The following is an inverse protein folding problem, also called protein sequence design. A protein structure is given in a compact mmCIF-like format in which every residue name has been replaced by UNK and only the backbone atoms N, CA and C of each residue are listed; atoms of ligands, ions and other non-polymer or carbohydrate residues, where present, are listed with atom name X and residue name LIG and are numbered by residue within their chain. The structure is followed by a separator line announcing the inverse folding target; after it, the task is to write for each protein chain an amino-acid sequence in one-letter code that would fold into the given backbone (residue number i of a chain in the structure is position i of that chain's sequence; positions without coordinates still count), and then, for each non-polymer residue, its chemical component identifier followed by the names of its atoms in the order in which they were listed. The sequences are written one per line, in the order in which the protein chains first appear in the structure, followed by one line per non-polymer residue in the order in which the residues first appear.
data_IF_515034040356
#
_entry.id   IF_515034040356
#
_cell.length_a   1.000
_cell.length_b   1.000
_cell.length_c   1.000
_cell.angle_alpha   90.00
_cell.angle_beta   90.00
_cell.angle_gamma   90.00
#
_symmetry.space_group_name_H-M   'P 1'
#
loop_
_entity.id
_entity.type
_entity.pdbx_description
1 polymer ?
#
# COMPACT_ATOMS: atom_id res chain seq x y z
N UNK A 1 -12.34 -31.07 2.39
CA UNK A 1 -10.95 -30.28 1.49
C UNK A 1 -9.88 -30.04 1.65
N UNK A 2 -10.09 -28.37 2.46
CA UNK A 2 -9.05 -27.69 3.18
C UNK A 2 -7.96 -28.43 4.55
N UNK A 3 -9.08 -29.05 4.92
CA UNK A 3 -8.46 -29.99 6.50
C UNK A 3 -7.73 -31.04 6.11
N UNK A 4 -8.00 -31.90 5.16
CA UNK A 4 -7.67 -32.97 4.65
C UNK A 4 -5.99 -32.53 4.14
N UNK A 5 -5.40 -30.98 3.87
CA UNK A 5 -4.41 -30.62 3.68
C UNK A 5 -3.20 -30.66 4.74
N UNK A 6 -4.19 -31.04 6.28
CA UNK A 6 -3.27 -30.89 7.28
C UNK A 6 -2.86 -32.43 8.04
N UNK A 7 -3.44 -33.16 7.05
CA UNK A 7 -3.75 -34.78 7.49
C UNK A 7 -2.10 -35.33 7.28
N UNK A 8 -1.83 -36.03 8.40
CA UNK A 8 -0.25 -36.73 8.04
C UNK A 8 0.72 -36.50 9.19
N UNK A 9 2.39 -36.55 8.45
CA UNK A 9 3.14 -35.88 9.46
C UNK A 9 3.28 -34.94 9.53
N UNK A 10 2.66 -34.06 11.25
CA UNK A 10 3.14 -32.50 11.04
C UNK A 10 4.22 -31.97 10.52
N UNK A 11 5.71 -32.60 10.53
CA UNK A 11 7.04 -32.24 10.90
C UNK A 11 6.81 -31.66 8.81
N UNK A 12 6.93 -32.92 8.62
CA UNK A 12 7.07 -32.97 7.22
C UNK A 12 5.83 -32.15 5.91
N UNK A 13 5.03 -31.88 6.60
CA UNK A 13 3.66 -31.33 6.15
C UNK A 13 4.05 -29.86 5.75
N UNK A 14 3.72 -29.52 4.52
CA UNK A 14 4.17 -28.20 4.27
C UNK A 14 3.03 -26.99 4.37
N UNK A 15 1.63 -27.96 4.60
CA UNK A 15 0.74 -26.80 4.76
C UNK A 15 0.98 -26.73 6.20
N UNK A 16 1.13 -27.35 6.95
CA UNK A 16 1.14 -27.26 8.08
C UNK A 16 2.37 -26.25 8.71
N UNK A 17 3.49 -26.26 8.70
CA UNK A 17 4.83 -25.44 8.51
C UNK A 17 4.18 -23.99 7.72
N UNK A 18 3.78 -23.95 6.77
CA UNK A 18 3.39 -22.88 6.32
C UNK A 18 2.26 -21.63 7.21
N UNK A 19 1.38 -22.69 7.72
CA UNK A 19 0.41 -21.90 8.69
C UNK A 19 0.73 -21.65 9.71
N UNK A 20 1.46 -22.63 10.33
CA UNK A 20 2.88 -22.51 12.09
C UNK A 20 3.26 -21.16 11.65
N UNK A 21 4.12 -20.79 10.35
CA UNK A 21 4.52 -19.79 10.17
C UNK A 21 4.04 -18.19 10.16
N UNK A 22 2.91 -18.24 9.48
CA UNK A 22 1.83 -17.40 9.94
C UNK A 22 1.46 -17.12 11.23
N UNK A 23 0.85 -18.28 12.07
CA UNK A 23 0.44 -18.32 13.69
C UNK A 23 1.85 -17.93 14.47
N UNK A 24 2.80 -17.93 13.98
CA UNK A 24 4.15 -17.24 14.42
C UNK A 24 4.51 -15.96 14.45
N UNK A 25 4.31 -15.61 13.70
CA UNK A 25 4.15 -14.05 12.98
C UNK A 25 3.21 -13.15 14.08
N UNK A 26 2.08 -14.04 14.09
CA UNK A 26 0.60 -13.26 14.70
C UNK A 26 1.19 -12.96 16.20
N UNK A 27 1.77 -14.38 16.77
CA UNK A 27 2.05 -14.33 18.23
C UNK A 27 2.86 -13.50 18.39
N UNK A 28 3.39 -12.83 17.75
CA UNK A 28 4.90 -11.48 17.78
C UNK A 28 6.41 -12.50 17.70
N UNK A 29 6.07 -13.77 17.44
CA UNK A 29 7.76 -14.54 17.40
C UNK A 29 8.49 -14.22 15.93
N UNK A 30 9.75 -14.63 16.06
CA UNK A 30 10.95 -14.29 14.73
C UNK A 30 11.00 -15.53 13.89
N UNK A 31 10.63 -15.77 13.01
CA UNK A 31 10.46 -16.99 12.38
C UNK A 31 12.19 -17.52 11.89
N UNK A 32 12.27 -16.34 11.32
CA UNK A 32 14.20 -16.39 10.88
C UNK A 32 14.43 -14.54 10.97
N UNK A 33 15.79 -14.41 10.63
CA UNK A 33 16.23 -12.89 10.86
C UNK A 33 17.54 -13.35 9.60
N UNK A 34 18.19 -12.10 8.88
CA UNK A 34 19.02 -11.81 8.03
C UNK A 34 20.27 -11.49 8.82
N UNK A 35 21.28 -12.47 8.98
CA UNK A 35 22.51 -12.07 9.73
C UNK A 35 23.03 -10.69 8.83
N UNK A 36 23.05 -9.78 9.88
CA UNK A 36 23.51 -8.23 10.05
C UNK A 36 24.90 -8.30 9.35
N UNK A 37 25.82 -9.37 9.67
CA UNK A 37 27.31 -8.96 9.18
C UNK A 37 27.24 -9.87 8.10
N UNK A 38 26.68 -10.35 6.69
CA UNK A 38 26.86 -11.01 5.94
C UNK A 38 26.93 -9.91 4.47
N UNK A 39 26.41 -8.63 5.10
CA UNK A 39 26.54 -7.80 3.97
C UNK A 39 26.55 -6.30 4.25
N UNK A 40 27.43 -5.46 4.05
CA UNK A 40 27.77 -4.12 4.36
C UNK A 40 26.42 -3.43 4.85
N UNK A 41 25.50 -3.50 3.43
CA UNK A 41 23.91 -2.73 4.14
C UNK A 41 23.27 -3.09 4.81
N UNK A 42 23.39 -4.48 5.17
CA UNK A 42 22.31 -5.25 6.18
C UNK A 42 23.21 -4.65 7.79
N UNK A 43 24.40 -4.55 7.85
CA UNK A 43 24.95 -4.11 8.61
C UNK A 43 24.54 -2.83 8.98
N UNK A 44 24.58 -1.72 8.04
CA UNK A 44 23.94 -0.35 8.28
C UNK A 44 22.59 -0.14 8.87
N UNK A 45 21.99 -1.35 8.12
CA UNK A 45 20.11 -0.73 8.04
C UNK A 45 20.07 -1.68 9.66
N UNK A 46 20.59 -2.67 10.20
CA UNK A 46 20.78 -3.08 11.51
C UNK A 46 21.07 -2.38 12.76
N UNK A 47 21.99 -1.28 12.18
CA UNK A 47 22.66 -0.61 13.33
C UNK A 47 21.84 -0.16 14.32
N UNK A 48 22.02 -0.58 15.67
CA UNK A 48 21.60 -0.07 16.58
C UNK A 48 21.85 1.20 17.16
N UNK A 49 22.82 2.14 16.94
CA UNK A 49 23.23 3.41 16.98
C UNK A 49 22.83 4.45 15.81
N UNK A 50 22.50 3.79 14.77
CA UNK A 50 21.94 5.04 14.03
C UNK A 50 20.70 3.91 12.89
N UNK A 51 19.54 3.40 13.74
CA UNK A 51 18.80 2.83 13.50
C UNK A 51 17.87 3.15 11.81
N UNK A 52 17.68 2.50 11.70
CA UNK A 52 16.68 2.38 10.05
C UNK A 52 15.12 2.01 10.23
N UNK A 53 14.62 3.10 9.59
CA UNK A 53 13.15 2.59 9.70
C UNK A 53 12.63 2.71 7.90
N UNK A 54 12.52 1.18 7.94
CA UNK A 54 12.24 1.32 6.57
C UNK A 54 10.53 1.04 6.84
N UNK A 55 9.78 2.26 5.63
CA UNK A 55 8.34 2.08 5.21
C UNK A 55 7.98 1.31 3.64
N UNK A 56 6.84 1.00 3.83
CA UNK A 56 6.53 0.51 2.16
C UNK A 56 5.04 0.90 2.45
N UNK A 57 4.56 1.56 0.97
CA UNK A 57 3.98 1.84 0.12
C UNK A 57 2.55 1.37 -0.45
N UNK A 58 1.89 0.88 0.02
CA UNK A 58 0.94 0.35 -1.32
C UNK A 58 -0.83 1.04 -1.37
N UNK A 59 -1.30 1.39 -2.54
CA UNK A 59 -2.61 1.81 -2.70
C UNK A 59 -3.18 0.83 -3.43
N UNK A 60 -4.16 -0.04 -3.42
CA UNK A 60 -4.68 -0.56 -3.90
C UNK A 60 -5.87 0.28 -4.51
N UNK A 61 -6.21 -0.04 -5.69
CA UNK A 61 -7.30 1.15 -6.70
C UNK A 61 -8.36 -0.09 -6.69
N UNK A 62 -9.96 0.22 -6.71
CA UNK A 62 -10.72 -0.93 -6.60
C UNK A 62 -10.81 -1.05 -8.11
N UNK A 63 -11.21 -2.43 -8.14
CA UNK A 63 -11.32 -3.43 -9.68
C UNK A 63 -12.23 -2.57 -10.74
N UNK A 64 -12.08 -3.07 -11.90
CA UNK A 64 -13.24 -2.87 -13.12
C UNK A 64 -14.62 -2.79 -12.36
N UNK A 65 -14.85 -3.92 -12.48
CA UNK A 65 -16.22 -4.34 -12.12
C UNK A 65 -16.92 -3.43 -10.86
N UNK A 66 -15.63 -3.19 -9.69
CA UNK A 66 -16.21 -2.31 -8.48
C UNK A 66 -16.70 -1.11 -8.71
N UNK A 67 -15.76 -0.05 -10.44
CA UNK A 67 -16.35 1.16 -10.38
C UNK A 67 -17.63 1.11 -11.26
N UNK A 68 -17.40 -0.10 -11.78
CA UNK A 68 -19.37 -0.13 -12.93
C UNK A 68 -20.31 -0.47 -12.20
N UNK A 69 -19.89 -1.42 -11.52
CA UNK A 69 -21.10 -1.23 -9.92
C UNK A 69 -21.62 -0.07 -9.71
N UNK A 70 -20.18 1.27 -8.79
CA UNK A 70 -20.31 1.77 -8.17
C UNK A 70 -21.28 2.82 -9.23
N UNK A 71 -21.28 3.22 -10.60
CA UNK A 71 -21.53 3.92 -11.38
C UNK A 71 -23.53 3.65 -11.53
N UNK A 72 -23.96 2.10 -12.02
CA UNK A 72 -25.25 1.92 -11.61
C UNK A 72 -25.51 2.14 -10.53
N UNK A 73 -25.22 1.73 -9.48
CA UNK A 73 -25.81 2.12 -8.31
C UNK A 73 -25.93 3.43 -7.90
N UNK A 74 -25.68 4.14 -8.86
CA UNK A 74 -25.72 5.79 -8.82
C UNK A 74 -26.75 6.11 -9.63
N UNK A 75 -27.30 5.42 -10.58
CA UNK A 75 -28.25 5.70 -11.45
C UNK A 75 -27.11 6.48 -12.80
N UNK A 76 -25.75 6.19 -12.70
CA UNK A 76 -25.45 6.76 -13.94
C UNK A 76 -25.28 5.16 -15.28
N UNK A 77 -26.13 5.21 -16.40
CA UNK A 77 -25.71 4.20 -17.06
C UNK A 77 -24.16 4.67 -18.29
N UNK A 78 -23.71 3.59 -17.99
CA UNK A 78 -22.38 3.77 -19.49
C UNK A 78 -23.46 4.20 -20.71
N UNK A 79 -23.29 5.27 -21.15
CA UNK A 79 -23.79 5.46 -22.86
C UNK A 79 -24.08 4.41 -23.63
N UNK A 80 -24.55 3.54 -24.05
CA UNK A 80 -24.55 2.52 -25.17
C UNK A 80 -23.36 2.98 -25.90
N UNK A 81 -22.41 2.73 -25.98
CA UNK A 81 -21.38 2.66 -27.37
C UNK A 81 -22.47 1.43 -28.57
N UNK A 82 -23.47 2.12 -28.93
CA UNK A 82 -24.03 1.58 -30.48
C UNK A 82 -24.33 2.75 -31.49
N UNK A 83 -24.31 3.66 -31.71
CA UNK A 83 -24.69 4.35 -31.86
C UNK A 83 -23.39 5.33 -32.61
N UNK A 84 -22.28 4.69 -32.92
CA UNK A 84 -21.07 5.98 -33.41
C UNK A 84 -20.17 4.89 -34.67
N UNK A 85 -20.90 3.90 -35.38
CA UNK A 85 -20.28 3.69 -36.82
C UNK A 85 -20.44 5.04 -37.77
N UNK A 86 -19.42 5.64 -37.68
CA UNK A 86 -18.80 6.87 -38.43
C UNK A 86 -17.68 7.24 -37.94
N UNK A 87 -16.51 6.47 -39.03
CA UNK A 87 -15.55 7.61 -39.32
C UNK A 87 -15.11 8.33 -38.79
N UNK A 88 -13.77 8.82 -37.40
CA UNK A 88 -12.70 9.44 -37.78
C UNK A 88 -11.50 8.42 -37.03
N UNK A 89 -10.26 8.75 -37.30
CA UNK A 89 -9.05 8.53 -36.72
C UNK A 89 -9.06 9.94 -35.91
N UNK A 90 -8.68 9.93 -34.99
CA UNK A 90 -8.82 10.84 -33.97
C UNK A 90 -8.71 10.48 -32.09
N UNK A 91 -6.85 10.71 -32.00
CA UNK A 91 -6.35 10.77 -30.71
C UNK A 91 -7.35 11.59 -30.24
N UNK A 92 -7.73 12.53 -30.22
CA UNK A 92 -8.73 13.85 -29.32
C UNK A 92 -9.66 12.92 -28.73
N UNK A 93 -10.32 11.46 -29.01
CA UNK A 93 -11.95 11.14 -28.92
C UNK A 93 -11.35 10.27 -27.84
N UNK A 94 -10.12 9.92 -27.35
CA UNK A 94 -9.73 8.56 -26.29
C UNK A 94 -9.27 9.88 -25.42
N UNK A 95 -8.56 10.74 -25.41
CA UNK A 95 -8.38 11.66 -24.51
C UNK A 95 -9.78 12.40 -23.74
N UNK A 96 -10.30 12.89 -24.63
CA UNK A 96 -11.68 13.22 -24.06
C UNK A 96 -12.69 12.47 -23.14
N UNK A 97 -12.61 11.13 -23.67
CA UNK A 97 -13.57 10.00 -22.99
C UNK A 97 -12.31 9.49 -21.93
N UNK A 98 -11.27 9.76 -21.38
CA UNK A 98 -10.68 9.53 -20.40
C UNK A 98 -10.81 10.11 -19.47
N UNK A 99 -10.96 12.00 -20.09
CA UNK A 99 -10.90 12.95 -18.98
C UNK A 99 -12.32 12.83 -18.75
N UNK A 100 -13.09 12.37 -19.09
CA UNK A 100 -14.41 12.42 -18.83
C UNK A 100 -14.91 11.38 -17.59
N UNK A 101 -14.20 10.48 -17.73
CA UNK A 101 -14.13 9.46 -16.53
C UNK A 101 -13.14 9.53 -15.44
N UNK A 102 -12.51 11.34 -14.99
CA UNK A 102 -11.83 11.02 -14.08
C UNK A 102 -12.45 12.13 -13.40
N UNK A 103 -13.39 12.94 -13.65
CA UNK A 103 -14.40 13.36 -12.27
C UNK A 103 -15.39 12.82 -11.82
N UNK A 104 -16.11 11.34 -13.17
CA UNK A 104 -16.95 10.75 -12.85
C UNK A 104 -17.42 10.27 -11.51
N UNK A 105 -16.10 10.08 -10.60
CA UNK A 105 -16.30 9.53 -9.67
C UNK A 105 -16.11 10.88 -8.53
N UNK A 106 -15.81 12.03 -8.62
CA UNK A 106 -15.70 12.68 -7.77
C UNK A 106 -17.32 13.41 -7.27
N UNK A 107 -17.78 13.81 -8.27
CA UNK A 107 -19.50 14.27 -8.06
C UNK A 107 -20.41 12.76 -7.51
N UNK A 108 -19.34 11.68 -7.29
CA UNK A 108 -20.41 10.50 -6.66
C UNK A 108 -20.64 10.80 -4.82
N UNK A 109 -21.76 10.68 -4.07
CA UNK A 109 -22.11 10.56 -2.83
C UNK A 109 -21.15 9.62 -2.31
N UNK A 110 -20.34 9.99 -1.21
CA UNK A 110 -19.29 9.29 -0.15
C UNK A 110 -19.80 8.07 0.01
N UNK A 111 -20.99 7.75 -0.12
CA UNK A 111 -21.39 6.13 0.48
C UNK A 111 -21.36 5.18 -1.19
N UNK A 112 -21.32 6.01 -2.59
CA UNK A 112 -21.52 5.22 -3.23
C UNK A 112 -20.19 5.31 -4.27
N UNK A 113 -19.18 5.95 -3.80
CA UNK A 113 -17.69 6.21 -4.50
C UNK A 113 -16.69 4.78 -3.79
N UNK A 114 -16.50 4.51 -4.88
CA UNK A 114 -15.35 3.11 -4.92
C UNK A 114 -14.17 3.70 -3.89
N UNK A 115 -13.36 2.88 -3.39
CA UNK A 115 -12.91 3.23 -2.33
C UNK A 115 -11.71 2.71 -2.82
N UNK A 116 -10.12 3.37 -2.73
CA UNK A 116 -9.00 2.87 -2.39
C UNK A 116 -8.31 3.08 -0.82
N UNK A 117 -7.65 2.09 -0.58
CA UNK A 117 -7.33 1.65 0.83
C UNK A 117 -5.89 2.18 0.34
N UNK A 118 -4.95 2.70 1.39
CA UNK A 118 -3.48 3.13 1.83
C UNK A 118 -3.06 2.44 2.80
N UNK A 119 -2.35 1.47 2.52
CA UNK A 119 -1.19 0.99 3.52
C UNK A 119 -0.24 1.30 3.70
N UNK A 120 0.78 1.51 4.93
CA UNK A 120 1.81 2.18 5.51
C UNK A 120 2.09 1.13 6.20
N UNK A 121 3.30 0.17 5.48
CA UNK A 121 3.59 -0.62 6.67
C UNK A 121 5.08 0.15 7.62
N UNK A 122 5.67 -0.19 8.14
CA UNK A 122 7.10 -0.29 8.74
C UNK A 122 7.32 -0.95 9.90
N UNK A 123 8.77 -1.48 10.03
CA UNK A 123 9.63 -2.17 10.80
C UNK A 123 9.42 -1.45 12.12
N UNK A 124 9.35 -2.06 13.21
CA UNK A 124 9.04 -2.15 14.44
C UNK A 124 10.48 -2.51 15.78
N UNK A 125 11.47 -3.11 15.14
CA UNK A 125 12.43 -3.46 15.69
C UNK A 125 13.46 -3.13 14.42
N UNK A 126 14.67 -2.61 15.10
CA UNK A 126 16.37 -2.53 14.38
C UNK A 126 16.78 -3.62 13.23
N UNK A 127 16.24 -5.21 13.99
CA UNK A 127 16.39 -6.60 13.34
C UNK A 127 15.37 -6.87 11.98
N UNK A 128 14.54 -5.76 11.88
CA UNK A 128 13.88 -5.83 10.18
C UNK A 128 13.00 -6.77 10.45
N UNK A 129 12.25 -7.63 11.51
CA UNK A 129 12.18 -8.78 11.64
C UNK A 129 10.61 -8.55 12.12
N UNK A 130 9.74 -7.63 12.40
CA UNK A 130 8.61 -7.17 13.28
C UNK A 130 7.95 -6.04 12.34
N UNK A 131 6.84 -5.93 11.66
CA UNK A 131 6.48 -5.07 10.88
C UNK A 131 5.01 -4.61 11.52
N UNK A 132 4.91 -3.16 11.32
CA UNK A 132 3.11 -2.57 12.27
C UNK A 132 3.01 -1.91 10.74
N UNK A 133 1.45 -1.72 10.89
CA UNK A 133 1.06 -1.19 9.73
C UNK A 133 -0.41 0.20 10.01
N UNK A 134 -0.49 0.37 9.28
CA UNK A 134 -1.12 1.68 9.33
C UNK A 134 -2.01 2.09 8.18
N UNK A 135 -3.15 1.81 7.83
CA UNK A 135 -4.14 1.58 7.13
C UNK A 135 -5.05 2.97 6.77
N UNK A 136 -5.82 3.35 6.24
CA UNK A 136 -6.62 4.44 5.75
C UNK A 136 -7.38 4.23 4.48
N UNK A 137 -8.31 4.91 4.56
CA UNK A 137 -9.36 4.53 3.20
C UNK A 137 -9.55 6.06 2.40
N UNK A 138 -9.66 6.02 1.22
CA UNK A 138 -9.81 7.11 0.72
C UNK A 138 -10.25 6.98 -0.68
N UNK A 139 -10.77 8.05 -1.21
CA UNK A 139 -11.16 8.21 -2.39
C UNK A 139 -10.62 7.73 -3.92
N UNK A 140 -11.57 7.34 -4.91
CA UNK A 140 -10.48 7.15 -6.03
C UNK A 140 -9.24 8.56 -6.62
N UNK A 141 -8.03 7.58 -6.73
CA UNK A 141 -7.09 8.69 -7.37
C UNK A 141 -6.93 9.91 -6.39
N UNK A 142 -7.15 10.20 -5.11
CA UNK A 142 -7.01 10.96 -3.88
C UNK A 142 -5.86 10.48 -3.62
N UNK A 143 -4.76 10.27 -4.30
CA UNK A 143 -3.29 10.26 -3.58
C UNK A 143 -2.99 11.49 -3.34
N UNK A 144 -3.43 12.49 -2.29
CA UNK A 144 -3.26 13.66 -1.52
C UNK A 144 -2.21 13.31 -0.45
N UNK A 145 -1.34 14.37 -0.22
CA UNK A 145 -0.28 14.58 0.77
C UNK A 145 -0.81 14.57 1.88
N UNK A 146 -1.50 15.02 2.36
CA UNK A 146 -2.46 14.97 3.64
C UNK A 146 -3.39 13.58 4.42
N UNK A 147 -3.24 12.63 3.47
CA UNK A 147 -3.72 11.39 3.55
C UNK A 147 -2.80 10.27 3.85
N UNK A 148 -1.03 10.89 3.97
CA UNK A 148 0.33 9.94 4.46
C UNK A 148 0.42 10.43 5.85
N UNK A 149 0.47 12.05 6.48
CA UNK A 149 1.27 12.12 7.51
C UNK A 149 0.80 11.87 9.12
N UNK A 150 -0.58 10.92 8.61
CA UNK A 150 -0.73 9.70 9.89
C UNK A 150 -0.36 8.75 10.48
N UNK A 151 -0.66 7.94 8.90
CA UNK A 151 -0.24 6.39 9.03
C UNK A 151 1.67 6.70 9.02
N UNK A 152 2.26 7.65 8.20
CA UNK A 152 3.54 8.04 8.45
C UNK A 152 4.13 8.48 10.33
N UNK A 153 3.75 9.39 10.75
CA UNK A 153 3.33 9.62 12.08
C UNK A 153 3.20 8.40 13.23
N UNK A 154 2.33 7.59 13.16
CA UNK A 154 2.05 6.17 13.58
C UNK A 154 3.16 5.16 13.58
N UNK A 155 3.47 5.00 12.22
CA UNK A 155 5.15 4.35 12.10
C UNK A 155 6.28 5.26 12.77
N UNK A 156 6.46 6.27 12.97
CA UNK A 156 7.73 6.95 13.81
C UNK A 156 7.39 6.81 14.96
N UNK A 157 6.55 7.11 15.58
CA UNK A 157 6.23 6.81 16.90
C UNK A 157 6.27 5.38 17.44
N UNK A 158 5.60 4.31 17.01
CA UNK A 158 5.27 2.61 16.89
C UNK A 158 7.45 2.30 17.21
N UNK A 159 7.67 3.11 16.03
CA UNK A 159 9.52 2.68 16.02
C UNK A 159 9.99 2.97 17.03
N UNK A 160 10.22 4.10 17.36
CA UNK A 160 10.19 5.02 18.57
C UNK A 160 9.93 4.54 19.99
N UNK A 161 8.92 4.27 20.18
CA UNK A 161 8.48 3.29 21.44
C UNK A 161 9.20 1.74 21.83
N UNK A 162 9.31 1.31 20.89
CA UNK A 162 9.63 0.00 20.71
C UNK A 162 11.58 -0.08 20.42
N UNK A 163 12.30 0.58 20.12
CA UNK A 163 13.84 0.62 20.30
C UNK A 163 14.50 2.31 20.47
N UNK A 164 13.20 2.77 21.16
CA UNK A 164 14.23 3.98 22.09
C UNK A 164 15.04 4.57 21.89
N UNK A 165 14.39 4.75 20.38
CA UNK A 165 15.43 5.88 19.66
C UNK A 165 14.81 6.27 18.20
N UNK A 166 14.66 7.63 18.10
CA UNK A 166 14.31 8.02 16.95
C UNK A 166 14.78 7.09 15.52
N UNK A 167 14.19 7.26 14.29
CA UNK A 167 15.07 6.75 13.41
C UNK A 167 16.61 7.60 12.56
N UNK A 168 17.24 7.23 12.28
CA UNK A 168 18.11 8.10 12.31
C UNK A 168 18.39 8.10 10.23
N UNK A 169 18.10 6.98 9.49
CA UNK A 169 17.40 6.79 8.45
C UNK A 169 16.22 6.19 8.26
N UNK A 170 15.52 7.02 6.96
CA UNK A 170 13.94 6.49 6.62
C UNK A 170 14.46 5.77 5.07
N UNK A 171 13.79 4.73 4.92
CA UNK A 171 14.10 4.34 3.35
C UNK A 171 12.39 3.83 3.13
N UNK A 172 12.03 4.44 1.81
CA UNK A 172 10.50 4.26 1.45
C UNK A 172 10.52 3.28 0.88
N UNK A 173 9.71 2.74 0.26
CA UNK A 173 9.52 1.40 -0.95
C UNK A 173 8.00 2.20 -1.28
N UNK A 174 7.64 2.67 -1.93
CA UNK A 174 6.57 2.82 -2.94
C UNK A 174 6.18 1.64 -4.13
N UNK A 175 4.57 0.98 -3.67
CA UNK A 175 4.67 0.19 -4.97
C UNK A 175 3.40 1.08 -5.95
N UNK A 176 3.78 0.56 -7.17
CA UNK A 176 2.33 0.87 -8.09
C UNK A 176 2.26 2.57 -8.76
N UNK A 177 3.24 3.19 -8.71
CA UNK A 177 3.32 4.67 -9.23
C UNK A 177 4.03 4.29 -10.57
N UNK A 178 3.04 4.76 -11.71
CA UNK A 178 3.36 5.10 -13.20
C UNK A 178 4.87 6.18 -13.35
N UNK A 179 5.78 5.67 -14.48
CA UNK A 179 6.41 6.72 -14.67
C UNK A 179 5.96 8.57 -14.71
N UNK A 180 4.82 8.51 -15.33
CA UNK A 180 4.44 9.74 -15.66
C UNK A 180 3.80 10.29 -13.72
N UNK A 181 3.44 9.77 -13.03
CA UNK A 181 3.23 9.74 -11.49
C UNK A 181 4.08 10.22 -10.47
N UNK A 182 5.48 9.35 -10.85
CA UNK A 182 6.84 9.43 -9.82
C UNK A 182 7.18 10.69 -9.68
N UNK A 183 7.35 11.37 -10.61
CA UNK A 183 7.77 12.98 -9.44
C UNK A 183 7.10 13.84 -8.68
N UNK A 184 5.71 13.75 -9.45
CA UNK A 184 4.34 14.51 -8.32
C UNK A 184 4.37 13.21 -6.94
N UNK A 185 3.65 11.90 -7.42
CA UNK A 185 4.23 11.20 -5.84
C UNK A 185 5.29 11.33 -5.13
N UNK A 186 6.72 11.16 -5.46
CA UNK A 186 7.39 11.71 -5.09
C UNK A 186 7.88 13.00 -3.93
N UNK A 187 7.57 14.06 -4.73
CA UNK A 187 7.37 15.60 -3.98
C UNK A 187 6.15 15.23 -2.86
N UNK A 188 4.95 14.84 -3.21
CA UNK A 188 3.82 15.13 -2.02
C UNK A 188 4.53 14.17 -1.05
N UNK A 189 4.45 12.77 -0.88
CA UNK A 189 5.39 11.95 0.27
C UNK A 189 6.47 12.37 0.70
N UNK A 190 7.41 13.18 -0.22
CA UNK A 190 8.32 13.63 1.02
C UNK A 190 8.13 14.60 1.97
N UNK A 191 6.73 15.36 1.47
CA UNK A 191 6.23 16.47 2.33
C UNK A 191 6.06 16.21 3.35
N UNK A 192 4.99 14.97 3.16
CA UNK A 192 4.04 14.46 4.21
C UNK A 192 5.03 13.55 5.39
N UNK A 193 6.23 13.36 4.45
CA UNK A 193 7.27 12.71 5.85
C UNK A 193 7.87 13.66 6.65
N UNK A 194 8.24 14.90 5.93
CA UNK A 194 8.77 16.25 6.55
C UNK A 194 8.00 16.47 7.75
N UNK A 195 6.49 16.81 7.20
CA UNK A 195 5.46 16.84 8.43
C UNK A 195 5.11 16.54 9.26
N UNK A 196 5.71 14.80 9.14
CA UNK A 196 5.51 13.99 10.26
C UNK A 196 6.29 14.04 11.22
N UNK A 197 7.56 14.28 10.55
CA UNK A 197 8.87 14.17 11.52
C UNK A 197 8.57 15.58 12.47
N UNK A 198 8.46 16.85 11.97
CA UNK A 198 8.01 17.96 13.10
C UNK A 198 7.36 17.50 13.74
#
# INVERSE_FOLDING_TARGET
KSLQKFTGNAITNASSTNLLLKILAKAGGVACRVDGNQFKSMAKMTNPREPTLVLGIDVPHPSREERIKALKDAGMTPRNERSANQSVSDTSVAVTARVAATNLFKDLPYHLCPRSVVAVVGNTDVHLTKWGVSSRVQRIRQEETVNLIEPFKARIQEFHSKTGTLPKHIILFRNGVSDTQFKKALYEETQALERALE
#
